data_IF_868318156513
#
_entry.id   IF_868318156513
#
_cell.length_a   1.000
_cell.length_b   1.000
_cell.length_c   1.000
_cell.angle_alpha   90.00
_cell.angle_beta   90.00
_cell.angle_gamma   90.00
#
_symmetry.space_group_name_H-M   'P 1'
#
loop_
_entity.id
_entity.type
_entity.pdbx_description
1 polymer ?
2 non-polymer ?
3 non-polymer ?
4 non-polymer ?
5 non-polymer ?
6 water ?
#
# COMPACT_ATOMS: atom_id res chain seq x y z
N UNK A 17 -12.13 -35.55 4.58
CA UNK A 17 -13.32 -34.77 4.29
C UNK A 17 -13.01 -33.28 4.03
N UNK A 18 -12.25 -32.60 4.91
CA UNK A 18 -11.91 -31.20 4.62
C UNK A 18 -11.01 -31.08 3.39
N UNK A 19 -11.21 -30.00 2.66
CA UNK A 19 -10.49 -29.76 1.42
C UNK A 19 -9.01 -29.54 1.69
N UNK A 20 -8.14 -30.23 0.95
CA UNK A 20 -6.71 -30.13 1.12
C UNK A 20 -6.06 -29.60 -0.15
N UNK A 21 -4.99 -28.83 0.03
CA UNK A 21 -4.30 -28.18 -1.08
C UNK A 21 -2.81 -28.25 -0.80
N UNK A 22 -2.09 -29.03 -1.61
CA UNK A 22 -0.63 -29.16 -1.51
C UNK A 22 -0.17 -29.44 -0.08
N UNK A 23 -0.96 -30.19 0.69
CA UNK A 23 -0.53 -30.73 1.96
C UNK A 23 -1.12 -30.09 3.20
N UNK A 24 -1.83 -28.97 3.07
CA UNK A 24 -2.37 -28.27 4.23
C UNK A 24 -3.88 -28.15 4.11
N UNK A 25 -4.52 -27.96 5.26
CA UNK A 25 -5.97 -27.87 5.31
C UNK A 25 -6.41 -26.51 4.76
N UNK A 26 -7.43 -26.53 3.91
CA UNK A 26 -7.97 -25.35 3.25
C UNK A 26 -9.46 -25.59 3.05
N UNK A 27 -10.21 -25.72 4.14
CA UNK A 27 -11.62 -26.12 4.05
C UNK A 27 -12.48 -24.87 3.95
N UNK A 28 -12.92 -24.57 2.74
CA UNK A 28 -13.71 -23.38 2.48
C UNK A 28 -15.13 -23.83 2.17
N UNK A 29 -15.60 -24.82 2.92
CA UNK A 29 -16.98 -25.25 2.88
C UNK A 29 -17.37 -25.87 1.56
N UNK A 30 -18.67 -26.00 1.34
CA UNK A 30 -19.16 -26.52 0.05
C UNK A 30 -19.25 -25.47 -1.04
N UNK A 31 -19.16 -24.19 -0.69
CA UNK A 31 -19.41 -23.13 -1.66
C UNK A 31 -18.23 -22.94 -2.62
N UNK A 32 -17.02 -23.23 -2.18
CA UNK A 32 -15.82 -22.88 -2.92
C UNK A 32 -15.06 -24.15 -3.27
N UNK A 33 -14.99 -24.46 -4.56
CA UNK A 33 -14.43 -25.70 -5.07
C UNK A 33 -13.32 -25.42 -6.06
N UNK A 34 -12.65 -26.49 -6.49
CA UNK A 34 -11.64 -26.43 -7.55
C UNK A 34 -10.51 -25.48 -7.17
N UNK A 35 -10.01 -25.62 -5.95
CA UNK A 35 -8.96 -24.75 -5.47
C UNK A 35 -7.68 -24.95 -6.28
N UNK A 36 -6.94 -23.86 -6.49
CA UNK A 36 -5.68 -23.90 -7.21
C UNK A 36 -4.67 -23.02 -6.50
N UNK A 37 -3.56 -23.63 -6.09
CA UNK A 37 -2.54 -22.92 -5.33
C UNK A 37 -2.04 -21.70 -6.09
N UNK A 38 -1.96 -20.57 -5.39
CA UNK A 38 -1.51 -19.32 -5.98
C UNK A 38 -0.25 -18.81 -5.32
N UNK A 39 -0.15 -18.89 -4.00
CA UNK A 39 1.04 -18.42 -3.33
C UNK A 39 0.98 -18.70 -1.84
N UNK A 40 1.91 -18.08 -1.12
CA UNK A 40 2.04 -18.27 0.32
C UNK A 40 2.63 -17.01 0.95
N UNK A 41 3.59 -17.19 1.86
CA UNK A 41 4.34 -16.07 2.41
C UNK A 41 3.87 -15.58 3.77
N UNK A 42 4.03 -16.41 4.81
CA UNK A 42 3.75 -16.03 6.19
C UNK A 42 2.31 -15.57 6.42
N UNK A 43 1.80 -14.70 5.54
CA UNK A 43 0.41 -14.28 5.58
C UNK A 43 -0.52 -15.43 5.18
N UNK A 44 -0.28 -16.62 5.72
CA UNK A 44 -1.07 -17.77 5.34
C UNK A 44 -0.77 -18.21 3.91
N UNK A 45 -1.82 -18.43 3.14
CA UNK A 45 -1.71 -19.10 1.85
C UNK A 45 -2.92 -18.74 1.00
N UNK A 46 -2.70 -18.54 -0.30
CA UNK A 46 -3.72 -18.05 -1.22
C UNK A 46 -4.01 -19.10 -2.27
N UNK A 47 -5.29 -19.27 -2.60
CA UNK A 47 -5.74 -20.17 -3.66
C UNK A 47 -6.91 -19.54 -4.41
N UNK A 48 -6.96 -19.78 -5.71
CA UNK A 48 -8.15 -19.48 -6.48
C UNK A 48 -9.18 -20.61 -6.31
N UNK A 49 -10.44 -20.28 -6.54
CA UNK A 49 -11.51 -21.23 -6.26
C UNK A 49 -12.74 -20.81 -7.06
N UNK A 50 -13.75 -21.67 -7.03
CA UNK A 50 -15.00 -21.45 -7.76
C UNK A 50 -16.13 -21.21 -6.77
N UNK A 51 -16.83 -20.10 -6.94
CA UNK A 51 -17.91 -19.67 -6.04
C UNK A 51 -19.22 -20.22 -6.58
N UNK A 52 -19.65 -21.39 -6.07
CA UNK A 52 -20.83 -22.06 -6.61
C UNK A 52 -22.08 -21.19 -6.56
N UNK A 53 -22.13 -20.18 -5.68
CA UNK A 53 -23.34 -19.36 -5.57
C UNK A 53 -23.39 -18.27 -6.63
N UNK A 54 -22.27 -17.59 -6.88
CA UNK A 54 -22.17 -16.60 -7.96
C UNK A 54 -21.51 -17.18 -9.21
N UNK A 55 -20.95 -18.38 -9.11
CA UNK A 55 -20.44 -19.13 -10.26
C UNK A 55 -19.37 -18.36 -11.00
N UNK A 56 -18.69 -17.46 -10.30
CA UNK A 56 -17.45 -16.85 -10.76
C UNK A 56 -16.32 -17.47 -9.94
N UNK A 57 -15.13 -17.47 -10.52
CA UNK A 57 -13.95 -17.83 -9.75
C UNK A 57 -13.52 -16.65 -8.89
N UNK A 58 -13.13 -16.95 -7.64
CA UNK A 58 -12.74 -15.95 -6.66
C UNK A 58 -11.34 -16.29 -6.17
N UNK A 59 -10.79 -15.37 -5.37
CA UNK A 59 -9.54 -15.61 -4.66
C UNK A 59 -9.87 -15.82 -3.19
N UNK A 60 -9.16 -16.76 -2.55
CA UNK A 60 -9.36 -17.06 -1.14
C UNK A 60 -8.00 -17.07 -0.47
N UNK A 61 -7.87 -16.30 0.61
CA UNK A 61 -6.64 -16.18 1.37
C UNK A 61 -6.87 -16.74 2.76
N UNK A 62 -6.12 -17.80 3.10
CA UNK A 62 -6.17 -18.40 4.43
C UNK A 62 -5.23 -17.67 5.37
N UNK A 63 -5.75 -17.23 6.52
CA UNK A 63 -4.99 -16.49 7.51
C UNK A 63 -5.02 -17.27 8.82
N UNK A 64 -3.84 -17.47 9.41
CA UNK A 64 -3.70 -18.19 10.68
C UNK A 64 -2.92 -17.31 11.64
N UNK A 65 -3.55 -16.29 12.21
CA UNK A 65 -2.78 -15.23 12.89
C UNK A 65 -2.77 -15.33 14.40
N UNK A 66 -3.56 -16.24 14.96
CA UNK A 66 -3.87 -16.10 16.38
C UNK A 66 -2.70 -16.46 17.28
N UNK A 67 -1.65 -17.10 16.74
CA UNK A 67 -0.47 -17.46 17.52
C UNK A 67 0.47 -16.29 17.76
N UNK A 68 0.20 -15.11 17.19
CA UNK A 68 1.08 -13.96 17.35
C UNK A 68 0.26 -12.68 17.37
N UNK A 69 0.50 -11.85 18.39
CA UNK A 69 -0.33 -10.66 18.60
C UNK A 69 -0.17 -9.65 17.47
N UNK A 70 0.99 -9.63 16.82
CA UNK A 70 1.18 -8.72 15.69
C UNK A 70 0.32 -9.15 14.51
N UNK A 71 0.23 -10.45 14.26
CA UNK A 71 -0.57 -10.94 13.15
C UNK A 71 -2.05 -10.65 13.37
N UNK A 72 -2.53 -10.75 14.61
CA UNK A 72 -3.93 -10.47 14.89
C UNK A 72 -4.23 -8.99 14.73
N UNK A 73 -3.29 -8.14 15.14
CA UNK A 73 -3.48 -6.70 15.01
C UNK A 73 -3.61 -6.31 13.54
N UNK A 74 -2.71 -6.81 12.69
CA UNK A 74 -2.78 -6.48 11.27
C UNK A 74 -4.00 -7.11 10.62
N UNK A 75 -4.37 -8.32 11.05
CA UNK A 75 -5.56 -8.97 10.51
C UNK A 75 -6.80 -8.16 10.85
N UNK A 76 -6.91 -7.70 12.10
CA UNK A 76 -8.08 -6.95 12.51
C UNK A 76 -8.17 -5.63 11.75
N UNK A 77 -7.03 -4.94 11.61
CA UNK A 77 -7.04 -3.66 10.90
C UNK A 77 -7.49 -3.84 9.46
N UNK A 78 -6.95 -4.84 8.77
CA UNK A 78 -7.32 -5.05 7.38
C UNK A 78 -8.79 -5.36 7.26
N UNK A 79 -9.31 -6.23 8.14
CA UNK A 79 -10.71 -6.60 8.07
C UNK A 79 -11.60 -5.38 8.31
N UNK A 80 -11.33 -4.62 9.37
CA UNK A 80 -12.20 -3.48 9.69
C UNK A 80 -12.19 -2.44 8.57
N UNK A 81 -11.03 -2.15 7.99
CA UNK A 81 -10.97 -1.13 6.96
C UNK A 81 -11.66 -1.61 5.69
N UNK A 82 -11.31 -2.81 5.24
CA UNK A 82 -11.85 -3.31 3.96
C UNK A 82 -13.36 -3.52 4.02
N UNK A 83 -13.91 -3.82 5.20
CA UNK A 83 -15.36 -3.95 5.33
C UNK A 83 -16.05 -2.60 5.24
N UNK A 84 -15.38 -1.54 5.66
CA UNK A 84 -16.03 -0.23 5.63
C UNK A 84 -15.86 0.46 4.29
N UNK A 85 -14.71 0.30 3.64
CA UNK A 85 -14.47 0.95 2.37
C UNK A 85 -15.33 0.32 1.27
N UNK A 86 -15.82 1.14 0.36
CA UNK A 86 -16.46 0.64 -0.85
C UNK A 86 -16.00 1.50 -2.02
N UNK A 87 -15.16 0.96 -2.90
CA UNK A 87 -14.54 1.75 -3.97
C UNK A 87 -13.98 0.84 -5.05
N UNK A 88 -14.17 1.23 -6.30
CA UNK A 88 -13.77 0.40 -7.43
C UNK A 88 -12.27 0.11 -7.46
N UNK A 89 -11.44 0.96 -6.87
CA UNK A 89 -10.00 0.79 -6.93
C UNK A 89 -9.42 0.32 -5.60
N UNK A 90 -10.25 -0.28 -4.74
CA UNK A 90 -9.84 -0.85 -3.47
C UNK A 90 -10.43 -2.25 -3.37
N UNK A 91 -9.58 -3.25 -3.13
CA UNK A 91 -10.09 -4.62 -3.09
C UNK A 91 -11.17 -4.75 -2.01
N UNK A 92 -12.24 -5.45 -2.33
CA UNK A 92 -13.29 -5.69 -1.36
C UNK A 92 -13.11 -7.05 -0.67
N UNK A 93 -13.88 -7.25 0.39
CA UNK A 93 -14.04 -8.56 1.01
C UNK A 93 -15.42 -9.06 0.62
N UNK A 94 -15.47 -10.13 -0.18
CA UNK A 94 -16.74 -10.73 -0.61
C UNK A 94 -17.33 -11.63 0.47
N UNK A 95 -16.47 -12.33 1.21
CA UNK A 95 -16.92 -13.31 2.19
C UNK A 95 -15.78 -13.58 3.16
N UNK A 96 -16.13 -13.94 4.40
CA UNK A 96 -15.17 -14.41 5.38
C UNK A 96 -15.65 -15.74 5.95
N UNK A 97 -14.80 -16.76 5.88
CA UNK A 97 -15.12 -18.10 6.36
C UNK A 97 -14.35 -18.35 7.65
N UNK A 98 -15.06 -18.77 8.69
CA UNK A 98 -14.41 -19.18 9.92
C UNK A 98 -15.35 -20.11 10.68
N UNK A 99 -14.82 -20.76 11.71
CA UNK A 99 -15.61 -21.66 12.54
C UNK A 99 -16.73 -20.91 13.26
N UNK A 100 -17.82 -21.61 13.63
CA UNK A 100 -18.94 -20.93 14.31
C UNK A 100 -18.66 -20.49 15.73
N UNK A 101 -17.57 -20.94 16.34
CA UNK A 101 -17.28 -20.61 17.73
C UNK A 101 -15.83 -20.15 17.83
N UNK A 102 -15.57 -19.30 18.84
CA UNK A 102 -14.22 -18.81 19.03
C UNK A 102 -13.28 -19.96 19.39
N UNK A 103 -13.78 -20.96 20.14
CA UNK A 103 -12.94 -22.10 20.51
C UNK A 103 -12.47 -22.87 19.29
N UNK A 104 -13.34 -23.07 18.32
CA UNK A 104 -13.00 -23.84 17.14
C UNK A 104 -12.34 -23.02 16.04
N UNK A 105 -12.26 -21.70 16.21
CA UNK A 105 -11.71 -20.83 15.16
C UNK A 105 -10.20 -20.82 15.28
N UNK A 106 -9.53 -21.42 14.31
CA UNK A 106 -8.07 -21.39 14.25
C UNK A 106 -7.53 -20.62 13.07
N UNK A 107 -8.24 -20.65 11.95
CA UNK A 107 -7.92 -19.91 10.75
C UNK A 107 -9.12 -19.05 10.36
N UNK A 108 -8.85 -18.05 9.53
CA UNK A 108 -9.88 -17.24 8.90
C UNK A 108 -9.59 -17.22 7.40
N UNK A 109 -10.62 -17.42 6.58
CA UNK A 109 -10.49 -17.37 5.12
C UNK A 109 -11.15 -16.10 4.60
N UNK A 110 -10.40 -15.28 3.85
CA UNK A 110 -10.91 -14.05 3.27
C UNK A 110 -11.13 -14.28 1.77
N UNK A 111 -12.35 -14.05 1.32
CA UNK A 111 -12.73 -14.23 -0.07
C UNK A 111 -12.77 -12.85 -0.74
N UNK A 112 -12.05 -12.70 -1.84
CA UNK A 112 -11.97 -11.44 -2.56
C UNK A 112 -12.09 -11.71 -4.06
N UNK A 113 -12.44 -10.65 -4.80
CA UNK A 113 -12.40 -10.73 -6.26
C UNK A 113 -11.09 -11.36 -6.73
N UNK A 114 -11.19 -12.16 -7.79
CA UNK A 114 -10.02 -12.81 -8.35
C UNK A 114 -9.31 -11.86 -9.30
N UNK A 115 -8.06 -11.55 -8.99
CA UNK A 115 -7.26 -10.65 -9.81
C UNK A 115 -6.11 -11.45 -10.42
N UNK A 116 -5.89 -11.27 -11.71
CA UNK A 116 -5.01 -12.16 -12.46
C UNK A 116 -3.54 -11.91 -12.17
N UNK A 117 -3.16 -10.71 -11.72
CA UNK A 117 -1.74 -10.40 -11.55
C UNK A 117 -1.64 -9.22 -10.58
N UNK A 118 -0.42 -8.77 -10.32
CA UNK A 118 -0.21 -7.53 -9.58
C UNK A 118 0.91 -6.77 -10.27
N UNK A 119 1.08 -5.51 -9.88
CA UNK A 119 2.06 -4.69 -10.59
C UNK A 119 3.48 -5.19 -10.37
N UNK A 120 3.74 -5.87 -9.25
CA UNK A 120 5.08 -6.41 -9.04
C UNK A 120 5.40 -7.47 -10.09
N UNK A 121 4.52 -8.45 -10.24
CA UNK A 121 4.72 -9.50 -11.26
C UNK A 121 4.79 -8.89 -12.64
N UNK A 122 3.92 -7.91 -12.93
CA UNK A 122 3.88 -7.32 -14.26
C UNK A 122 5.18 -6.58 -14.59
N UNK A 123 5.73 -5.83 -13.62
CA UNK A 123 6.94 -5.07 -13.92
C UNK A 123 8.14 -6.00 -14.09
N UNK A 124 8.11 -7.18 -13.48
CA UNK A 124 9.21 -8.12 -13.65
C UNK A 124 9.33 -8.59 -15.10
N UNK A 125 8.22 -8.62 -15.84
CA UNK A 125 8.18 -9.29 -17.14
C UNK A 125 7.71 -8.42 -18.31
N UNK A 126 7.05 -7.29 -18.07
CA UNK A 126 6.39 -6.57 -19.16
C UNK A 126 6.78 -5.09 -19.15
N UNK A 127 7.02 -4.55 -20.34
CA UNK A 127 7.19 -3.12 -20.49
C UNK A 127 5.82 -2.47 -20.66
N UNK A 128 5.62 -1.34 -19.99
CA UNK A 128 4.34 -0.66 -19.97
C UNK A 128 4.34 0.44 -21.01
N UNK A 129 3.26 0.54 -21.78
CA UNK A 129 3.10 1.70 -22.65
C UNK A 129 2.78 2.94 -21.82
N UNK A 130 3.02 4.12 -22.39
CA UNK A 130 2.67 5.35 -21.66
C UNK A 130 1.19 5.40 -21.33
N UNK A 131 0.33 4.88 -22.21
CA UNK A 131 -1.10 4.84 -21.90
C UNK A 131 -1.39 3.97 -20.69
N UNK A 132 -0.66 2.86 -20.55
CA UNK A 132 -0.85 1.99 -19.38
C UNK A 132 -0.37 2.67 -18.10
N UNK A 133 0.79 3.33 -18.15
CA UNK A 133 1.32 4.03 -16.99
C UNK A 133 0.32 5.07 -16.50
N UNK A 134 -0.15 5.89 -17.44
CA UNK A 134 -1.12 6.94 -17.14
C UNK A 134 -2.37 6.38 -16.48
N UNK A 135 -2.94 5.31 -17.06
CA UNK A 135 -4.17 4.73 -16.54
C UNK A 135 -3.96 4.06 -15.19
N UNK A 136 -2.86 3.30 -15.03
CA UNK A 136 -2.59 2.69 -13.74
C UNK A 136 -2.41 3.77 -12.68
N UNK A 137 -1.62 4.80 -12.99
CA UNK A 137 -1.38 5.89 -12.02
C UNK A 137 -2.69 6.58 -11.64
N UNK A 138 -3.55 6.84 -12.64
CA UNK A 138 -4.84 7.45 -12.34
C UNK A 138 -5.63 6.62 -11.34
N UNK A 139 -5.71 5.31 -11.56
CA UNK A 139 -6.50 4.45 -10.66
C UNK A 139 -5.89 4.37 -9.26
N UNK A 140 -4.56 4.32 -9.16
CA UNK A 140 -3.89 4.38 -7.84
C UNK A 140 -4.30 5.64 -7.09
N UNK A 141 -4.22 6.79 -7.75
CA UNK A 141 -4.54 8.07 -7.10
C UNK A 141 -6.03 8.19 -6.80
N UNK A 142 -6.87 7.67 -7.69
CA UNK A 142 -8.31 7.66 -7.45
C UNK A 142 -8.64 6.87 -6.20
N UNK A 143 -8.04 5.68 -6.05
CA UNK A 143 -8.24 4.92 -4.83
C UNK A 143 -7.65 5.62 -3.62
N UNK A 144 -6.45 6.18 -3.78
CA UNK A 144 -5.83 6.88 -2.65
C UNK A 144 -6.64 8.09 -2.22
N UNK A 145 -7.30 8.76 -3.17
CA UNK A 145 -8.13 9.91 -2.79
C UNK A 145 -9.22 9.47 -1.81
N UNK A 146 -9.87 8.34 -2.09
CA UNK A 146 -10.87 7.81 -1.19
C UNK A 146 -10.28 7.41 0.18
N UNK A 147 -9.17 6.68 0.18
CA UNK A 147 -8.51 6.30 1.43
C UNK A 147 -8.19 7.53 2.28
N UNK A 148 -7.51 8.52 1.69
CA UNK A 148 -7.13 9.70 2.46
C UNK A 148 -8.35 10.50 2.90
N UNK A 149 -9.41 10.49 2.10
CA UNK A 149 -10.62 11.18 2.50
C UNK A 149 -11.28 10.53 3.71
N UNK A 150 -10.99 9.27 3.96
CA UNK A 150 -11.43 8.60 5.17
C UNK A 150 -10.49 8.85 6.34
N UNK A 151 -9.48 9.69 6.14
CA UNK A 151 -8.46 9.97 7.16
C UNK A 151 -7.63 8.74 7.48
N UNK A 152 -7.49 7.83 6.51
CA UNK A 152 -6.68 6.64 6.66
C UNK A 152 -5.41 6.78 5.82
N UNK A 153 -4.30 6.28 6.34
CA UNK A 153 -3.03 6.15 5.63
C UNK A 153 -2.79 4.68 5.32
N UNK A 154 -2.43 4.37 4.08
CA UNK A 154 -2.13 2.98 3.73
C UNK A 154 -0.81 2.53 4.36
N UNK A 155 0.25 3.27 4.10
CA UNK A 155 1.57 3.18 4.70
C UNK A 155 2.40 2.03 4.13
N UNK A 156 1.90 1.28 3.16
CA UNK A 156 2.74 0.23 2.56
C UNK A 156 2.43 0.09 1.08
N UNK A 157 2.23 1.20 0.39
CA UNK A 157 1.99 1.15 -1.04
C UNK A 157 3.26 0.73 -1.75
N UNK A 158 3.14 -0.27 -2.61
CA UNK A 158 4.25 -0.80 -3.40
C UNK A 158 3.64 -1.67 -4.50
N UNK A 159 4.41 -1.99 -5.55
CA UNK A 159 3.79 -2.71 -6.67
C UNK A 159 3.09 -4.01 -6.28
N UNK A 160 3.58 -4.74 -5.27
CA UNK A 160 2.95 -6.02 -4.99
C UNK A 160 1.60 -5.86 -4.29
N UNK A 161 1.28 -4.66 -3.80
CA UNK A 161 -0.01 -4.39 -3.20
C UNK A 161 -0.99 -3.75 -4.17
N UNK A 162 -0.69 -3.76 -5.46
CA UNK A 162 -1.57 -3.21 -6.49
C UNK A 162 -1.98 -4.36 -7.42
N UNK A 163 -3.24 -4.77 -7.32
CA UNK A 163 -3.71 -5.90 -8.11
C UNK A 163 -4.34 -5.44 -9.41
N UNK A 164 -4.22 -6.29 -10.43
CA UNK A 164 -4.66 -5.97 -11.78
C UNK A 164 -5.40 -7.16 -12.36
N UNK A 165 -6.45 -6.89 -13.11
CA UNK A 165 -7.13 -7.99 -13.80
C UNK A 165 -6.82 -7.90 -15.29
N UNK A 166 -7.51 -8.73 -16.10
CA UNK A 166 -7.14 -8.83 -17.51
C UNK A 166 -7.53 -7.59 -18.31
N UNK A 167 -8.47 -6.78 -17.81
CA UNK A 167 -8.87 -5.55 -18.50
C UNK A 167 -8.25 -4.32 -17.87
N UNK A 168 -7.16 -4.49 -17.12
CA UNK A 168 -6.34 -3.39 -16.60
C UNK A 168 -7.03 -2.59 -15.51
N UNK A 169 -8.05 -3.15 -14.86
CA UNK A 169 -8.57 -2.59 -13.63
C UNK A 169 -7.57 -2.81 -12.49
N UNK A 170 -7.36 -1.77 -11.69
CA UNK A 170 -6.37 -1.78 -10.62
C UNK A 170 -7.08 -1.64 -9.28
N UNK A 171 -6.67 -2.44 -8.30
CA UNK A 171 -7.26 -2.41 -6.96
C UNK A 171 -6.16 -2.46 -5.90
N UNK A 172 -6.22 -1.49 -4.99
CA UNK A 172 -5.28 -1.43 -3.88
C UNK A 172 -5.66 -2.48 -2.86
N UNK A 173 -4.68 -3.24 -2.37
CA UNK A 173 -4.94 -4.20 -1.30
C UNK A 173 -3.91 -4.04 -0.17
N UNK A 174 -4.03 -4.92 0.83
CA UNK A 174 -3.14 -5.04 1.98
C UNK A 174 -3.10 -3.82 2.88
N UNK A 175 -4.11 -3.67 3.74
CA UNK A 175 -4.21 -2.56 4.67
C UNK A 175 -3.76 -2.94 6.07
N UNK A 176 -2.97 -4.01 6.19
CA UNK A 176 -2.53 -4.47 7.50
C UNK A 176 -1.65 -3.49 8.25
N UNK A 177 -0.95 -2.59 7.54
CA UNK A 177 -0.10 -1.59 8.18
C UNK A 177 -0.76 -0.21 8.25
N UNK A 178 -2.04 -0.09 7.89
CA UNK A 178 -2.71 1.20 7.85
C UNK A 178 -2.88 1.81 9.24
N UNK A 179 -2.98 3.14 9.27
CA UNK A 179 -3.26 3.90 10.48
C UNK A 179 -4.20 5.03 10.14
N UNK A 180 -4.90 5.54 11.15
CA UNK A 180 -5.64 6.80 11.02
C UNK A 180 -4.65 7.95 11.10
N UNK A 181 -4.79 8.94 10.22
CA UNK A 181 -3.81 10.00 10.14
C UNK A 181 -3.78 10.80 11.43
N UNK A 182 -2.59 11.26 11.81
CA UNK A 182 -2.39 11.96 13.09
C UNK A 182 -1.21 12.90 12.95
N UNK A 183 -1.37 13.96 12.16
CA UNK A 183 -0.23 14.84 11.85
C UNK A 183 0.36 15.52 13.07
N UNK A 184 -0.46 15.87 14.06
CA UNK A 184 0.04 16.55 15.24
C UNK A 184 0.93 15.67 16.11
N UNK A 185 0.99 14.36 15.84
CA UNK A 185 1.76 13.41 16.62
C UNK A 185 2.77 12.66 15.75
N UNK A 186 3.27 13.31 14.70
CA UNK A 186 4.11 12.65 13.71
C UNK A 186 5.61 12.73 14.02
N UNK A 187 6.04 13.62 14.91
CA UNK A 187 7.47 13.85 15.07
C UNK A 187 8.13 12.76 15.91
N UNK A 188 9.36 12.40 15.53
CA UNK A 188 10.16 11.44 16.27
C UNK A 188 11.63 11.75 15.99
N UNK A 189 12.50 10.93 16.59
CA UNK A 189 13.93 11.16 16.48
C UNK A 189 14.52 10.54 15.21
N UNK A 190 15.82 10.77 15.07
CA UNK A 190 16.60 10.31 13.93
C UNK A 190 16.77 8.80 13.96
N UNK A 191 16.61 8.17 12.79
CA UNK A 191 16.82 6.73 12.62
C UNK A 191 15.91 5.93 13.56
N UNK A 192 14.66 6.35 13.67
CA UNK A 192 13.66 5.64 14.47
C UNK A 192 13.12 4.45 13.68
N UNK A 193 12.96 3.32 14.37
CA UNK A 193 12.56 2.08 13.72
C UNK A 193 11.24 2.25 12.97
N UNK A 194 11.12 1.51 11.87
CA UNK A 194 9.95 1.59 11.00
C UNK A 194 9.73 0.24 10.34
N UNK A 195 8.50 0.02 9.88
CA UNK A 195 8.02 -1.31 9.50
C UNK A 195 7.81 -1.43 8.00
N UNK A 196 7.27 -0.39 7.35
CA UNK A 196 6.89 -0.45 5.94
C UNK A 196 8.10 -0.68 5.04
N UNK A 197 7.82 -1.10 3.80
CA UNK A 197 8.84 -1.59 2.88
C UNK A 197 9.87 -0.52 2.54
N UNK A 198 11.15 -0.88 2.68
CA UNK A 198 12.20 0.13 2.68
C UNK A 198 12.24 0.95 1.40
N UNK A 199 12.13 0.29 0.23
CA UNK A 199 12.35 1.02 -1.02
C UNK A 199 11.32 2.11 -1.26
N UNK A 200 10.16 2.04 -0.62
CA UNK A 200 9.06 2.97 -0.85
C UNK A 200 8.89 3.96 0.29
N UNK A 201 9.85 3.99 1.25
CA UNK A 201 9.79 4.87 2.41
C UNK A 201 10.20 6.29 2.09
N UNK A 202 9.38 7.25 2.50
CA UNK A 202 9.71 8.66 2.31
C UNK A 202 10.93 9.05 3.15
N UNK A 203 11.71 10.05 2.69
CA UNK A 203 12.95 10.39 3.40
C UNK A 203 12.72 10.81 4.84
N UNK A 204 11.62 11.51 5.12
CA UNK A 204 11.34 11.97 6.48
C UNK A 204 11.11 10.83 7.46
N UNK A 205 10.82 9.61 6.96
CA UNK A 205 10.72 8.45 7.86
C UNK A 205 12.04 8.20 8.58
N UNK A 206 13.15 8.26 7.84
CA UNK A 206 14.46 8.06 8.44
C UNK A 206 14.92 9.26 9.27
N UNK A 207 14.30 10.42 9.11
CA UNK A 207 14.80 11.65 9.71
C UNK A 207 14.03 12.05 10.96
N UNK A 208 12.71 12.22 10.84
CA UNK A 208 11.96 12.81 11.95
C UNK A 208 10.47 12.47 11.91
N UNK A 209 10.02 11.45 11.18
CA UNK A 209 8.60 11.20 11.01
C UNK A 209 8.24 9.78 11.40
N UNK A 210 7.11 9.65 12.10
CA UNK A 210 6.52 8.36 12.42
C UNK A 210 5.67 7.79 11.29
N UNK A 211 5.49 8.53 10.21
CA UNK A 211 4.65 8.07 9.11
C UNK A 211 3.17 8.20 9.37
N UNK A 212 2.73 9.28 10.01
CA UNK A 212 1.33 9.51 10.36
C UNK A 212 0.70 10.63 9.54
N UNK A 213 1.32 11.04 8.44
CA UNK A 213 0.73 12.07 7.59
C UNK A 213 0.55 11.51 6.18
N UNK A 214 -0.38 12.12 5.45
CA UNK A 214 -0.78 11.61 4.14
C UNK A 214 0.34 11.68 3.13
N UNK A 215 1.30 12.57 3.34
CA UNK A 215 2.40 12.73 2.39
C UNK A 215 3.29 11.49 2.29
N UNK A 216 3.26 10.58 3.27
CA UNK A 216 4.12 9.41 3.10
C UNK A 216 3.55 8.47 2.02
N UNK A 217 2.22 8.45 1.84
CA UNK A 217 1.63 7.65 0.77
C UNK A 217 1.96 8.23 -0.61
N UNK A 218 1.94 9.56 -0.74
CA UNK A 218 2.26 10.19 -2.01
C UNK A 218 3.69 9.86 -2.44
N UNK A 219 4.63 9.89 -1.49
CA UNK A 219 5.99 9.49 -1.81
C UNK A 219 6.01 8.10 -2.42
N UNK A 220 5.31 7.15 -1.77
CA UNK A 220 5.31 5.77 -2.26
C UNK A 220 4.77 5.71 -3.69
N UNK A 221 3.71 6.46 -3.97
CA UNK A 221 3.14 6.45 -5.32
C UNK A 221 4.14 7.01 -6.32
N UNK A 222 4.89 8.04 -5.93
CA UNK A 222 5.96 8.54 -6.79
C UNK A 222 7.01 7.49 -7.08
N UNK A 223 7.40 6.71 -6.07
CA UNK A 223 8.33 5.60 -6.30
C UNK A 223 7.73 4.57 -7.28
N UNK A 224 6.44 4.30 -7.15
CA UNK A 224 5.78 3.36 -8.05
C UNK A 224 5.75 3.91 -9.47
N UNK A 225 5.48 5.21 -9.64
CA UNK A 225 5.50 5.80 -10.97
C UNK A 225 6.88 5.66 -11.62
N UNK A 226 7.94 6.02 -10.88
CA UNK A 226 9.30 5.83 -11.38
C UNK A 226 9.54 4.39 -11.83
N UNK A 227 9.05 3.43 -11.06
CA UNK A 227 9.26 2.02 -11.36
C UNK A 227 8.49 1.60 -12.62
N UNK A 228 7.27 2.15 -12.80
CA UNK A 228 6.53 1.88 -14.03
C UNK A 228 7.22 2.45 -15.26
N UNK A 229 7.98 3.52 -15.09
CA UNK A 229 8.66 4.13 -16.23
C UNK A 229 9.90 3.36 -16.63
N UNK A 230 10.55 2.64 -15.70
CA UNK A 230 11.85 2.03 -15.96
C UNK A 230 11.90 0.53 -15.71
N UNK A 231 10.87 -0.07 -15.12
CA UNK A 231 10.83 -1.47 -14.68
C UNK A 231 11.85 -1.79 -13.60
N UNK A 232 12.35 -0.79 -12.87
CA UNK A 232 13.27 -1.07 -11.77
C UNK A 232 13.06 -0.05 -10.67
N UNK A 233 13.25 -0.45 -9.40
CA UNK A 233 13.02 0.50 -8.29
C UNK A 233 13.97 1.68 -8.35
N UNK A 234 13.42 2.86 -8.08
CA UNK A 234 14.26 4.05 -8.22
C UNK A 234 15.20 4.21 -7.04
N UNK A 235 14.80 3.78 -5.84
CA UNK A 235 15.61 3.92 -4.62
C UNK A 235 15.81 2.57 -3.95
N UNK A 236 16.62 1.68 -4.52
CA UNK A 236 16.75 0.32 -3.96
C UNK A 236 17.81 0.23 -2.87
N UNK A 237 17.52 0.84 -1.71
CA UNK A 237 18.47 0.83 -0.62
C UNK A 237 18.56 -0.55 0.03
N UNK A 238 19.77 -0.89 0.47
CA UNK A 238 19.97 -2.20 1.10
C UNK A 238 19.79 -2.16 2.61
N UNK A 239 19.72 -0.99 3.22
CA UNK A 239 19.45 -0.91 4.64
C UNK A 239 18.98 0.50 4.97
N UNK A 240 18.57 0.65 6.23
CA UNK A 240 17.82 1.82 6.68
C UNK A 240 18.45 3.13 6.22
N UNK A 241 19.71 3.38 6.60
CA UNK A 241 20.34 4.63 6.23
C UNK A 241 20.77 4.65 4.77
N UNK A 242 21.07 3.47 4.20
CA UNK A 242 21.32 3.39 2.76
C UNK A 242 20.13 3.90 1.96
N UNK A 243 18.92 3.71 2.47
CA UNK A 243 17.74 4.23 1.79
C UNK A 243 17.81 5.73 1.61
N UNK A 244 18.12 6.46 2.69
CA UNK A 244 18.20 7.91 2.57
C UNK A 244 19.31 8.34 1.61
N UNK A 245 20.41 7.61 1.58
CA UNK A 245 21.50 8.01 0.71
C UNK A 245 21.16 7.78 -0.77
N UNK A 246 20.35 6.76 -1.07
CA UNK A 246 19.86 6.60 -2.45
C UNK A 246 18.97 7.78 -2.84
N UNK A 247 18.06 8.18 -1.95
CA UNK A 247 17.16 9.29 -2.27
C UNK A 247 17.97 10.56 -2.51
N UNK A 248 18.93 10.85 -1.63
CA UNK A 248 19.72 12.08 -1.77
C UNK A 248 20.63 12.03 -2.98
N UNK A 249 21.06 10.84 -3.40
CA UNK A 249 21.86 10.72 -4.60
C UNK A 249 21.16 11.19 -5.85
N UNK A 250 19.83 11.09 -5.88
CA UNK A 250 19.07 11.52 -7.04
C UNK A 250 18.49 12.92 -6.84
N UNK A 251 17.90 13.19 -5.67
CA UNK A 251 17.29 14.49 -5.45
C UNK A 251 18.31 15.58 -5.18
N UNK A 252 19.54 15.22 -4.77
CA UNK A 252 20.54 16.21 -4.40
C UNK A 252 20.38 16.65 -2.97
N UNK A 253 21.34 17.46 -2.51
CA UNK A 253 21.33 17.92 -1.13
C UNK A 253 20.09 18.77 -0.87
N UNK A 254 19.42 18.58 0.26
CA UNK A 254 18.28 19.44 0.60
C UNK A 254 18.70 20.89 0.75
N UNK A 255 17.83 21.77 0.28
CA UNK A 255 18.04 23.21 0.36
C UNK A 255 18.01 23.68 1.80
N UNK A 256 18.51 24.90 2.01
CA UNK A 256 18.43 25.51 3.32
C UNK A 256 16.99 25.58 3.80
N UNK A 257 16.07 26.01 2.92
CA UNK A 257 14.65 25.99 3.22
C UNK A 257 14.21 24.64 3.77
N UNK A 258 14.53 23.56 3.07
CA UNK A 258 14.10 22.25 3.54
C UNK A 258 14.83 21.83 4.82
N UNK A 259 16.09 22.22 4.99
CA UNK A 259 16.81 21.86 6.21
C UNK A 259 16.30 22.64 7.42
N UNK A 260 15.90 23.90 7.23
CA UNK A 260 15.32 24.65 8.34
C UNK A 260 14.02 24.01 8.84
N UNK A 261 13.38 23.16 8.03
CA UNK A 261 12.20 22.44 8.50
C UNK A 261 12.53 21.26 9.40
N UNK A 262 13.78 20.78 9.39
CA UNK A 262 14.18 19.63 10.20
C UNK A 262 14.85 20.16 11.46
N UNK A 263 14.12 20.14 12.57
CA UNK A 263 14.64 20.78 13.77
C UNK A 263 15.35 19.82 14.72
N UNK A 264 15.14 18.52 14.57
CA UNK A 264 15.89 17.54 15.34
C UNK A 264 17.36 17.63 14.98
N UNK A 265 18.23 17.80 15.99
CA UNK A 265 19.62 18.12 15.69
C UNK A 265 20.35 16.92 15.12
N UNK A 266 20.04 15.70 15.57
CA UNK A 266 20.74 14.53 15.08
C UNK A 266 20.49 14.36 13.58
N UNK A 267 19.26 14.54 13.14
CA UNK A 267 18.94 14.41 11.72
C UNK A 267 19.53 15.56 10.93
N UNK A 268 19.39 16.79 11.43
CA UNK A 268 19.92 17.96 10.72
C UNK A 268 21.42 17.84 10.55
N UNK A 269 22.11 17.48 11.62
CA UNK A 269 23.56 17.44 11.55
C UNK A 269 24.05 16.27 10.71
N UNK A 270 23.29 15.17 10.64
CA UNK A 270 23.64 14.12 9.67
C UNK A 270 23.64 14.68 8.26
N UNK A 271 22.55 15.34 7.87
CA UNK A 271 22.47 15.90 6.52
C UNK A 271 23.56 16.92 6.26
N UNK A 272 23.86 17.77 7.26
CA UNK A 272 24.91 18.76 7.09
C UNK A 272 26.28 18.12 6.89
N UNK A 273 26.47 16.89 7.36
CA UNK A 273 27.78 16.25 7.31
C UNK A 273 28.08 15.67 5.93
N UNK A 274 27.09 15.58 5.06
CA UNK A 274 27.24 14.93 3.78
C UNK A 274 27.86 15.89 2.76
N UNK A 275 28.69 15.39 1.86
CA UNK A 275 29.19 16.25 0.77
C UNK A 275 28.03 16.70 -0.11
N UNK A 276 28.18 17.89 -0.69
CA UNK A 276 27.12 18.43 -1.52
C UNK A 276 26.92 17.55 -2.75
N UNK A 277 25.66 17.32 -3.11
CA UNK A 277 25.30 16.53 -4.27
C UNK A 277 24.24 17.28 -5.05
N UNK A 278 24.43 17.37 -6.36
CA UNK A 278 23.48 18.06 -7.23
C UNK A 278 22.37 17.12 -7.66
N UNK A 279 21.20 17.71 -7.97
CA UNK A 279 20.06 16.95 -8.42
C UNK A 279 20.35 16.29 -9.76
N UNK A 280 20.01 15.01 -9.88
CA UNK A 280 20.05 14.28 -11.15
C UNK A 280 18.76 14.56 -11.90
N UNK A 281 18.81 15.14 -13.10
CA UNK A 281 17.56 15.48 -13.79
C UNK A 281 16.76 14.24 -14.20
N UNK A 282 15.44 14.35 -14.03
CA UNK A 282 14.56 13.21 -14.32
C UNK A 282 14.70 12.76 -15.77
N UNK A 283 14.90 13.68 -16.70
CA UNK A 283 14.95 13.28 -18.10
C UNK A 283 16.24 12.54 -18.44
N UNK A 284 17.29 12.73 -17.63
CA UNK A 284 18.48 11.87 -17.73
C UNK A 284 18.19 10.46 -17.24
N UNK A 285 17.40 10.34 -16.17
CA UNK A 285 17.09 9.03 -15.62
C UNK A 285 16.04 8.29 -16.42
N UNK A 286 15.10 9.02 -17.02
CA UNK A 286 13.97 8.41 -17.74
C UNK A 286 13.87 9.10 -19.10
N UNK A 287 14.81 8.80 -20.00
CA UNK A 287 14.85 9.55 -21.27
C UNK A 287 13.71 9.21 -22.23
N UNK A 288 13.00 8.10 -22.04
CA UNK A 288 11.84 7.77 -22.86
C UNK A 288 10.53 8.27 -22.28
N UNK A 289 10.54 8.88 -21.09
CA UNK A 289 9.30 9.18 -20.39
C UNK A 289 8.60 10.42 -20.94
N UNK A 290 7.27 10.40 -20.86
CA UNK A 290 6.47 11.58 -21.14
C UNK A 290 6.91 12.73 -20.23
N UNK A 291 7.11 13.91 -20.79
CA UNK A 291 7.60 15.01 -19.97
C UNK A 291 6.57 15.42 -18.93
N UNK A 292 5.28 15.25 -19.25
CA UNK A 292 4.24 15.53 -18.27
C UNK A 292 4.30 14.55 -17.09
N UNK A 293 4.61 13.28 -17.38
CA UNK A 293 4.79 12.30 -16.30
C UNK A 293 5.97 12.66 -15.41
N UNK A 294 7.07 13.17 -15.99
CA UNK A 294 8.22 13.55 -15.18
C UNK A 294 7.94 14.77 -14.35
N UNK A 295 7.08 15.68 -14.83
CA UNK A 295 6.76 16.84 -14.01
C UNK A 295 5.95 16.42 -12.79
N UNK A 296 5.02 15.49 -12.96
CA UNK A 296 4.27 14.98 -11.80
C UNK A 296 5.16 14.16 -10.89
N UNK A 297 6.04 13.33 -11.47
CA UNK A 297 6.98 12.56 -10.66
C UNK A 297 7.78 13.48 -9.75
N UNK A 298 8.24 14.61 -10.30
CA UNK A 298 9.04 15.55 -9.54
C UNK A 298 8.26 16.07 -8.34
N UNK A 299 6.96 16.29 -8.52
CA UNK A 299 6.14 16.86 -7.46
C UNK A 299 5.79 15.82 -6.40
N UNK A 300 5.72 14.54 -6.78
CA UNK A 300 5.45 13.52 -5.78
C UNK A 300 6.72 13.15 -5.01
N UNK A 301 7.89 13.19 -5.66
CA UNK A 301 9.16 12.87 -5.02
C UNK A 301 9.88 14.16 -4.61
N UNK A 302 9.15 15.00 -3.92
CA UNK A 302 9.67 16.22 -3.33
C UNK A 302 10.18 15.90 -1.93
N UNK A 303 11.40 16.35 -1.61
CA UNK A 303 12.02 16.02 -0.33
C UNK A 303 11.16 16.51 0.85
N UNK A 304 10.70 17.74 0.78
CA UNK A 304 10.00 18.38 1.90
C UNK A 304 8.54 17.92 1.89
N UNK A 305 8.07 17.20 2.91
CA UNK A 305 6.71 16.66 2.84
C UNK A 305 5.64 17.73 2.78
N UNK A 306 5.95 18.93 3.30
CA UNK A 306 5.00 20.03 3.26
C UNK A 306 4.86 20.64 1.86
N UNK A 307 5.88 20.50 1.01
CA UNK A 307 5.80 20.97 -0.36
C UNK A 307 5.34 19.89 -1.34
N UNK A 308 5.24 18.65 -0.87
CA UNK A 308 4.88 17.52 -1.72
C UNK A 308 3.43 17.63 -2.18
N UNK A 309 3.18 17.30 -3.45
CA UNK A 309 1.83 17.39 -3.99
C UNK A 309 0.88 16.48 -3.21
N UNK A 310 -0.38 16.91 -3.05
CA UNK A 310 -1.40 16.09 -2.41
C UNK A 310 -2.24 15.33 -3.46
N UNK A 311 -3.01 14.35 -3.00
CA UNK A 311 -3.62 13.41 -3.95
C UNK A 311 -4.59 14.13 -4.88
N UNK A 312 -5.36 15.09 -4.37
CA UNK A 312 -6.31 15.78 -5.25
C UNK A 312 -5.59 16.67 -6.28
N UNK A 313 -4.45 17.25 -5.91
CA UNK A 313 -3.66 18.01 -6.87
C UNK A 313 -3.04 17.10 -7.93
N UNK A 314 -2.57 15.92 -7.49
CA UNK A 314 -1.99 14.96 -8.45
C UNK A 314 -3.03 14.52 -9.47
N UNK A 315 -4.26 14.23 -9.02
CA UNK A 315 -5.30 13.87 -9.97
C UNK A 315 -5.51 14.96 -11.02
N UNK A 316 -5.40 16.23 -10.63
CA UNK A 316 -5.65 17.37 -11.51
C UNK A 316 -4.44 17.73 -12.38
N UNK A 317 -3.36 16.96 -12.30
CA UNK A 317 -2.16 17.29 -13.05
C UNK A 317 -2.38 17.02 -14.55
N UNK A 318 -1.83 17.85 -15.43
CA UNK A 318 -1.99 17.65 -16.88
C UNK A 318 -1.67 16.23 -17.38
N UNK A 319 -0.74 15.52 -16.77
CA UNK A 319 -0.47 14.14 -17.22
C UNK A 319 -1.73 13.28 -17.20
N UNK A 320 -2.64 13.54 -16.25
CA UNK A 320 -3.81 12.70 -16.05
C UNK A 320 -5.09 13.29 -16.65
N UNK A 321 -4.99 14.33 -17.47
CA UNK A 321 -6.20 15.06 -17.88
C UNK A 321 -7.15 14.23 -18.73
N UNK A 322 -6.70 13.18 -19.39
CA UNK A 322 -7.71 12.44 -20.12
C UNK A 322 -8.61 11.60 -19.22
N UNK A 323 -8.26 11.45 -17.93
CA UNK A 323 -9.07 10.70 -16.98
C UNK A 323 -9.69 11.55 -15.89
N UNK A 324 -9.14 12.73 -15.64
CA UNK A 324 -9.51 13.51 -14.46
C UNK A 324 -10.96 13.95 -14.52
N UNK A 325 -11.70 13.66 -13.46
CA UNK A 325 -13.12 14.00 -13.38
C UNK A 325 -13.55 13.96 -11.93
N UNK A 326 -13.51 15.10 -11.22
CA UNK A 326 -13.69 15.06 -9.77
C UNK A 326 -15.05 14.55 -9.37
N UNK A 327 -16.06 14.70 -10.24
CA UNK A 327 -17.37 14.16 -9.92
C UNK A 327 -17.41 12.64 -10.01
N UNK A 328 -16.38 12.00 -10.58
CA UNK A 328 -16.30 10.56 -10.66
C UNK A 328 -15.11 10.04 -9.87
N UNK A 329 -14.72 10.79 -8.84
CA UNK A 329 -13.60 10.45 -7.96
C UNK A 329 -14.13 10.57 -6.55
N UNK A 330 -14.85 9.55 -6.08
CA UNK A 330 -15.63 9.68 -4.85
C UNK A 330 -14.78 9.68 -3.60
N UNK A 331 -15.38 10.20 -2.53
CA UNK A 331 -14.74 10.26 -1.23
C UNK A 331 -15.59 9.46 -0.25
N UNK A 332 -15.02 9.19 0.92
CA UNK A 332 -15.70 8.34 1.89
C UNK A 332 -16.81 9.11 2.59
N UNK A 333 -17.89 8.41 2.93
CA UNK A 333 -19.02 9.08 3.57
C UNK A 333 -18.70 9.58 4.97
N UNK A 334 -17.67 9.02 5.62
CA UNK A 334 -17.33 9.43 6.97
C UNK A 334 -15.86 9.16 7.22
N UNK A 335 -15.18 9.99 8.01
CA UNK A 335 -13.83 9.64 8.45
C UNK A 335 -13.85 8.36 9.29
N UNK A 336 -12.71 7.70 9.29
CA UNK A 336 -12.49 6.45 10.00
C UNK A 336 -11.95 6.71 11.39
N UNK A 342 -6.79 -0.32 20.73
CA UNK A 342 -6.71 -0.43 19.27
C UNK A 342 -5.53 -1.31 18.89
N UNK A 343 -4.38 -0.97 19.48
CA UNK A 343 -3.11 -1.62 19.20
C UNK A 343 -2.42 -2.08 20.48
N UNK A 344 -3.14 -2.09 21.60
CA UNK A 344 -2.59 -2.50 22.89
C UNK A 344 -3.21 -3.79 23.41
N UNK A 345 -3.91 -4.51 22.55
CA UNK A 345 -4.79 -5.56 23.07
C UNK A 345 -4.05 -6.89 23.16
N UNK A 346 -4.26 -7.64 24.23
CA UNK A 346 -3.75 -9.01 24.25
C UNK A 346 -4.44 -9.82 23.17
N UNK A 347 -3.72 -10.78 22.61
CA UNK A 347 -4.20 -11.51 21.45
C UNK A 347 -5.56 -12.18 21.67
N UNK A 348 -5.95 -12.41 22.93
CA UNK A 348 -7.21 -13.11 23.17
C UNK A 348 -8.40 -12.19 22.92
N UNK A 349 -8.34 -10.93 23.38
CA UNK A 349 -9.42 -10.05 22.97
C UNK A 349 -9.30 -9.64 21.51
N UNK A 350 -8.09 -9.72 20.94
CA UNK A 350 -7.95 -9.50 19.50
C UNK A 350 -8.69 -10.58 18.72
N UNK A 351 -8.51 -11.84 19.11
CA UNK A 351 -9.27 -12.93 18.50
C UNK A 351 -10.76 -12.73 18.69
N UNK A 352 -11.14 -12.27 19.87
CA UNK A 352 -12.55 -11.97 20.14
C UNK A 352 -13.06 -10.87 19.22
N UNK A 353 -12.23 -9.86 18.94
CA UNK A 353 -12.65 -8.76 18.07
C UNK A 353 -12.76 -9.22 16.62
N UNK A 354 -11.80 -10.02 16.16
CA UNK A 354 -11.88 -10.59 14.81
C UNK A 354 -13.14 -11.43 14.67
N UNK A 355 -13.45 -12.24 15.68
CA UNK A 355 -14.66 -13.06 15.68
C UNK A 355 -15.91 -12.20 15.53
N UNK A 356 -15.99 -11.12 16.31
CA UNK A 356 -17.12 -10.21 16.22
C UNK A 356 -17.20 -9.55 14.84
N UNK A 357 -16.05 -9.11 14.30
CA UNK A 357 -16.06 -8.38 13.03
C UNK A 357 -16.44 -9.27 11.87
N UNK A 358 -16.20 -10.58 11.98
CA UNK A 358 -16.51 -11.49 10.90
C UNK A 358 -17.89 -12.14 11.04
N UNK A 359 -18.69 -11.73 12.02
CA UNK A 359 -19.95 -12.43 12.30
C UNK A 359 -20.98 -12.26 11.19
N UNK A 360 -20.92 -11.14 10.47
CA UNK A 360 -21.95 -10.85 9.48
C UNK A 360 -21.94 -11.85 8.32
N UNK A 361 -20.87 -12.61 8.16
CA UNK A 361 -20.80 -13.56 7.05
C UNK A 361 -21.25 -14.97 7.43
N UNK A 362 -21.62 -15.19 8.68
CA UNK A 362 -22.05 -16.51 9.14
C UNK A 362 -23.50 -16.77 8.71
N UNK A 363 -23.83 -18.01 8.31
CA UNK A 363 -25.19 -18.41 7.91
C UNK A 363 -26.13 -18.57 9.10
X LIG B 1 -5.04 28.12 -6.24
X LIG B 1 -4.46 26.91 -6.80
X LIG B 1 -6.20 27.76 -5.42
X LIG B 1 -5.48 28.97 -7.34
X LIG B 1 -4.06 28.83 -5.42
X LIG C 1 -6.89 21.77 -7.06
X LIG C 1 -7.96 21.25 -6.36
X LIG C 1 -7.04 21.25 -8.48
X LIG C 1 -6.38 22.06 -9.40
X LIG C 1 -8.58 21.20 -8.69
X LIG C 1 -8.77 20.76 -9.99
X LIG D 1 -10.68 4.06 -20.17
X LIG D 1 -10.93 1.75 -20.52
X LIG D 1 -9.61 2.15 -21.08
X LIG D 1 -8.51 1.36 -20.34
X LIG D 1 -7.03 1.56 -20.88
X LIG D 1 -6.11 0.51 -20.69
X LIG D 1 -4.78 0.62 -21.13
X LIG D 1 -4.36 1.80 -21.79
X LIG D 1 -5.28 2.86 -21.99
X LIG D 1 -6.62 2.74 -21.53
X LIG D 1 -10.89 5.25 -19.83
X LIG D 1 -11.58 2.93 -19.97
X LIG D 1 -9.47 3.58 -20.84
X LIG E 1 -13.75 10.48 -17.17
X LIG E 1 -14.26 16.19 -16.84
X LIG E 1 -12.54 19.63 -16.86
X LIG E 1 -13.11 20.79 -16.05
X LIG E 1 -12.78 20.67 -14.57
X LIG E 1 -12.62 18.17 -14.77
X LIG E 1 -10.37 19.11 -19.57
X LIG E 1 -9.83 17.75 -22.91
X LIG E 1 -9.71 16.30 -21.02
X LIG E 1 -10.67 15.17 -21.43
X LIG E 1 -11.65 13.78 -19.44
X LIG E 1 -12.81 13.97 -18.51
X LIG E 1 -13.70 12.71 -18.45
X LIG E 1 -12.90 11.51 -17.93
X LIG E 1 -13.77 9.18 -15.02
X LIG E 1 -14.70 15.73 -18.24
X LIG E 1 -14.19 17.73 -16.68
X LIG E 1 -12.80 18.23 -16.28
X LIG E 1 -13.27 19.34 -14.02
X LIG E 1 -12.78 15.78 -20.02
X LIG E 1 -9.48 18.64 -20.72
X LIG E 1 -9.68 21.53 -18.96
X LIG E 1 -8.89 22.15 -17.84
X LIG E 1 -8.96 19.82 -17.49
X LIG E 1 -10.15 17.60 -21.50
X LIG E 1 -11.63 14.92 -20.35
X LIG E 1 -13.03 9.95 -16.01
X LIG E 1 -15.20 8.96 -15.22
X LIG E 1 -13.19 8.70 -14.00
X LIG E 1 -13.52 15.18 -18.89
X LIG E 1 -13.07 16.86 -20.62
X LIG E 1 -9.71 20.10 -18.74
X LIG E 1 -8.45 21.10 -16.96
X LIG E 1 -8.77 18.68 -16.99
#
# INVERSE_FOLDING_TARGET
MAHHHHHHAMAAAAAAGPEMVRGQVFDVGPRYTNLSYIGEGAYGMVCSAYDNLNKVRVAIKKISPFEHQTYCQRTLREIKILLRFRHENIIGINDIIRAPTIEQMKDVYIVQDLMETDLYKLLKTQHLSNDHICYFLYQILRGLKYIHSANVLHRDLKPSNLLLNTTCDLKICDFGLARVADPDHDHTGFLTEYVATRWYRAPEIMLNSKGYTKSIDIWSVGCILAEMLSNRPIFPGKHYLDQLNHILGILGSPSQEDLNCIINLKARNYLLSLPHKNKVPWNRLFPNADSKALDLLDKMLTFNPHKRIEVEQALAHPYLEQYYDPSDEPIAEAPFKFDMELDDLPKEKLKELIFEETARFQPGYRS
SO4 S O1 O2 O3 O4
GOL C1 O1 C2 O2 C3 O3
KJ7 C02 C04 C05 C06 C07 C08 C09 C10 C11 C12 N01 N03 N13
KJ4 C10 C17 C20 C21 C22 C24 C28 C01 C03 C04 C06 C07 C08 C09 C12 C16 C18 C19 C23 C25 C27 C30 C31 C33 N02 N05 N11 N13 N14 N15 N26 N29 N32 N34
#
